data_IF_787674888234
#
_entry.id   IF_787674888234
#
_cell.length_a   1.000
_cell.length_b   1.000
_cell.length_c   1.000
_cell.angle_alpha   90.00
_cell.angle_beta   90.00
_cell.angle_gamma   90.00
#
_symmetry.space_group_name_H-M   'P 1'
#
loop_
_entity.id
_entity.type
_entity.pdbx_description
1 polymer ?
#
# COMPACT_ATOMS: atom_id res chain seq x y z
N UNK A 1 -20.50 26.71 9.29
CA UNK A 1 -20.30 25.38 9.71
C UNK A 1 -19.64 24.55 9.01
N UNK A 2 -18.57 24.51 9.30
CA UNK A 2 -17.28 23.52 8.64
C UNK A 2 -16.96 22.27 8.43
N UNK A 3 -17.86 21.93 7.60
CA UNK A 3 -17.52 20.26 7.29
C UNK A 3 -16.14 19.51 7.29
N UNK A 4 -15.75 19.34 8.77
CA UNK A 4 -15.20 18.22 8.76
C UNK A 4 -14.91 17.24 8.07
N UNK A 5 -14.68 17.17 6.89
CA UNK A 5 -14.75 16.10 5.89
C UNK A 5 -13.42 14.95 6.02
N UNK A 6 -14.30 14.31 7.27
CA UNK A 6 -12.98 12.85 7.78
C UNK A 6 -12.31 12.87 6.79
N UNK A 7 -10.85 12.03 6.56
CA UNK A 7 -10.44 11.60 4.84
C UNK A 7 -11.11 10.34 5.06
N UNK A 8 -11.09 10.04 2.93
CA UNK A 8 -11.58 8.87 3.01
C UNK A 8 -10.59 7.79 3.83
N UNK A 9 -11.00 7.04 4.93
CA UNK A 9 -10.07 5.79 5.31
C UNK A 9 -9.79 5.12 4.84
N UNK A 10 -8.47 5.14 4.17
CA UNK A 10 -7.47 3.96 3.34
C UNK A 10 -8.14 2.60 3.41
N UNK A 11 -9.04 1.81 4.52
CA UNK A 11 -9.26 0.69 4.79
C UNK A 11 -10.53 0.74 3.60
N UNK A 12 -11.08 1.72 3.65
CA UNK A 12 -12.30 1.40 2.10
C UNK A 12 -11.88 1.35 0.99
N UNK A 13 -11.06 1.96 0.46
CA UNK A 13 -10.53 1.62 -0.40
C UNK A 13 -9.68 0.38 -0.75
N UNK A 14 -9.08 -0.41 -0.09
CA UNK A 14 -8.27 -1.66 0.22
C UNK A 14 -9.20 -2.60 -0.25
N UNK A 15 -10.42 -2.21 1.19
CA UNK A 15 -11.81 -3.27 1.22
C UNK A 15 -12.08 -3.26 -0.10
N UNK A 16 -12.46 -2.33 -0.84
CA UNK A 16 -12.62 -1.93 -2.66
C UNK A 16 -12.60 -3.13 -3.22
N UNK A 17 -11.10 -2.78 -3.30
CA UNK A 17 -10.21 -3.96 -3.99
C UNK A 17 -10.29 -5.44 -3.34
N UNK A 18 -10.19 -5.41 -2.59
CA UNK A 18 -10.10 -6.79 -1.99
C UNK A 18 -11.31 -7.55 -2.50
N UNK A 19 -12.73 -6.59 -1.97
CA UNK A 19 -14.29 -7.06 -2.80
C UNK A 19 -13.89 -7.03 -4.31
N UNK A 20 -13.51 -6.44 -5.08
CA UNK A 20 -13.52 -6.24 -6.32
C UNK A 20 -12.91 -7.68 -7.05
N UNK A 21 -11.70 -8.02 -6.19
CA UNK A 21 -11.22 -9.20 -6.62
C UNK A 21 -11.12 -10.58 -5.91
N UNK A 22 -11.50 -10.79 -5.24
CA UNK A 22 -12.84 -12.03 -4.81
C UNK A 22 -14.02 -12.26 -5.80
N UNK A 23 -14.71 -11.07 -5.70
CA UNK A 23 -15.83 -11.20 -6.65
C UNK A 23 -15.41 -11.59 -8.02
N UNK A 24 -14.22 -11.22 -8.68
CA UNK A 24 -13.57 -11.79 -9.75
C UNK A 24 -13.61 -13.11 -10.07
N UNK A 25 -12.79 -13.88 -8.74
CA UNK A 25 -12.47 -14.86 -8.22
C UNK A 25 -13.52 -15.77 -8.15
N UNK A 26 -14.97 -15.32 -7.68
CA UNK A 26 -16.06 -15.82 -7.93
C UNK A 26 -16.65 -16.71 -9.20
N UNK A 27 -16.59 -15.20 -9.54
CA UNK A 27 -17.74 -15.23 -10.78
C UNK A 27 -17.00 -15.69 -11.83
N UNK A 28 -15.62 -15.72 -12.28
CA UNK A 28 -14.65 -16.56 -12.98
C UNK A 28 -14.31 -17.75 -13.12
N UNK A 29 -13.88 -18.01 -12.15
CA UNK A 29 -12.70 -19.20 -11.55
C UNK A 29 -13.46 -20.17 -10.55
N UNK A 30 -15.18 -19.64 -10.54
CA UNK A 30 -15.82 -20.62 -9.34
C UNK A 30 -15.31 -21.11 -7.83
N UNK A 31 -14.10 -20.16 -7.69
CA UNK A 31 -13.33 -19.84 -6.07
C UNK A 31 -13.99 -19.50 -5.14
N UNK A 32 -14.41 -20.10 -3.76
CA UNK A 32 -15.03 -19.60 -2.55
C UNK A 32 -14.21 -17.76 -2.44
N UNK A 33 -15.42 -17.10 -2.30
CA UNK A 33 -14.64 -15.50 -2.72
C UNK A 33 -13.95 -15.48 -1.15
N UNK A 34 -14.53 -15.66 0.15
CA UNK A 34 -13.64 -15.59 1.25
C UNK A 34 -12.72 -16.46 1.46
N UNK A 35 -11.98 -17.55 0.40
CA UNK A 35 -10.37 -18.36 0.42
C UNK A 35 -9.54 -17.77 0.43
N UNK A 36 -9.51 -15.72 -0.19
CA UNK A 36 -8.32 -15.09 0.33
C UNK A 36 -7.14 -15.36 -0.32
N UNK A 37 -7.12 -16.60 -1.51
CA UNK A 37 -5.81 -16.75 -1.98
C UNK A 37 -5.64 -15.73 -3.25
N UNK A 38 -5.46 -14.79 -2.71
CA UNK A 38 -4.68 -14.12 -3.84
C UNK A 38 -3.69 -14.30 -5.17
N UNK A 39 -3.70 -14.84 -6.62
CA UNK A 39 -2.55 -15.43 -6.84
C UNK A 39 -1.23 -14.58 -7.23
N UNK A 40 -0.45 -14.97 -7.29
CA UNK A 40 0.57 -14.11 -7.66
C UNK A 40 0.67 -13.32 -9.05
N UNK A 41 0.19 -13.76 -9.98
CA UNK A 41 -0.91 -12.75 -10.99
C UNK A 41 -1.79 -12.12 -10.72
N UNK A 42 -2.41 -12.15 -9.47
CA UNK A 42 -3.67 -11.17 -9.21
C UNK A 42 -2.90 -9.90 -8.31
N UNK A 43 -1.47 -10.17 -7.53
CA UNK A 43 -0.50 -8.99 -7.44
C UNK A 43 -0.09 -8.36 -8.43
N UNK A 44 0.48 -8.75 -9.82
CA UNK A 44 1.02 -8.65 -10.67
C UNK A 44 0.27 -7.87 -11.45
N UNK A 45 -0.76 -8.12 -11.36
CA UNK A 45 -2.59 -7.57 -12.13
C UNK A 45 -2.18 -6.02 -11.54
N UNK A 46 -2.45 -6.27 -10.24
CA UNK A 46 -2.72 -4.84 -9.62
C UNK A 46 -1.33 -3.71 -9.84
N UNK A 47 -0.17 -4.07 -9.46
CA UNK A 47 1.10 -3.51 -9.63
C UNK A 47 1.08 -2.39 -10.85
N UNK A 48 0.65 -3.72 -12.22
CA UNK A 48 0.27 -2.92 -13.11
C UNK A 48 -0.58 -1.96 -13.44
N UNK A 49 -2.06 -2.45 -12.93
CA UNK A 49 -2.75 -1.57 -13.02
C UNK A 49 -2.26 0.10 -12.16
N UNK A 50 -1.56 -0.19 -10.84
CA UNK A 50 -1.26 1.09 -10.17
C UNK A 50 -0.76 1.64 -10.47
N UNK A 51 0.82 0.67 -11.44
CA UNK A 51 1.66 2.09 -12.53
C UNK A 51 0.76 2.73 -13.89
N UNK A 52 -0.23 1.92 -14.31
CA UNK A 52 -1.12 3.05 -14.95
C UNK A 52 -1.61 4.11 -14.60
N UNK A 53 -2.32 3.60 -13.08
CA UNK A 53 -2.88 4.95 -12.88
C UNK A 53 -1.90 6.35 -12.32
N UNK A 54 -0.54 5.84 -12.24
CA UNK A 54 0.19 7.00 -11.68
C UNK A 54 1.03 7.38 -13.05
N UNK A 55 0.77 7.11 -14.44
CA UNK A 55 1.00 7.62 -15.67
C UNK A 55 -0.27 8.52 -16.01
N UNK A 56 -1.49 8.00 -15.81
CA UNK A 56 -2.84 9.29 -15.41
C UNK A 56 -2.28 9.90 -15.34
N UNK A 57 -2.52 9.57 -13.61
CA UNK A 57 -2.18 11.09 -12.62
C UNK A 57 -0.87 11.55 -13.00
N UNK A 58 0.06 11.60 -13.54
CA UNK A 58 1.45 12.07 -13.97
C UNK A 58 0.95 12.87 -14.93
N UNK A 59 -0.02 12.82 -15.98
CA UNK A 59 -0.40 13.20 -17.38
C UNK A 59 -1.98 14.39 -17.34
N UNK A 60 -2.31 14.05 -15.90
CA UNK A 60 -3.39 15.17 -15.34
C UNK A 60 -4.84 14.32 -16.54
N UNK A 61 -4.52 13.14 -16.38
CA UNK A 61 -5.32 11.85 -17.52
C UNK A 61 -6.44 11.04 -16.80
N UNK A 62 -7.61 10.95 -17.11
CA UNK A 62 -8.79 10.14 -15.90
C UNK A 62 -9.08 9.12 -16.83
N UNK A 63 -8.83 9.31 -18.29
CA UNK A 63 -9.21 7.76 -19.26
C UNK A 63 -7.83 7.86 -20.08
N UNK A 64 -7.88 6.08 -20.66
CA UNK A 64 -6.92 5.81 -21.24
C UNK A 64 -7.49 4.71 -22.21
N UNK A 65 -6.91 4.13 -23.28
CA UNK A 65 -6.66 3.76 -24.44
C UNK A 65 -6.67 2.28 -24.03
N UNK A 66 -7.16 1.41 -25.17
CA UNK A 66 -6.29 -0.15 -25.19
C UNK A 66 -5.19 -0.45 -25.99
N UNK A 67 -4.57 1.03 -26.50
CA UNK A 67 -3.25 0.59 -26.44
C UNK A 67 -2.21 0.73 -25.31
N UNK A 68 -2.96 1.86 -24.22
CA UNK A 68 -2.05 1.62 -22.89
C UNK A 68 -1.82 0.61 -22.21
N UNK A 69 -3.46 -0.64 -22.17
CA UNK A 69 -3.62 -1.28 -21.56
C UNK A 69 -2.62 -2.31 -21.97
N UNK A 70 -2.16 -2.99 -24.06
CA UNK A 70 -1.23 -3.53 -24.48
C UNK A 70 0.11 -3.00 -23.70
N UNK A 71 0.10 -1.50 -23.95
CA UNK A 71 1.80 -0.99 -23.08
C UNK A 71 2.34 -2.04 -22.20
N UNK A 72 1.36 -1.86 -20.76
CA UNK A 72 1.95 -2.35 -19.59
C UNK A 72 1.10 -3.70 -19.40
N UNK A 73 1.04 -4.53 -20.58
CA UNK A 73 0.70 -6.02 -20.43
C UNK A 73 -0.14 -6.39 -19.40
N UNK A 74 -1.52 -5.35 -19.43
CA UNK A 74 -2.78 -5.82 -19.13
C UNK A 74 -3.73 -6.10 -20.07
N UNK A 75 -4.68 -7.46 -19.50
CA UNK A 75 -4.93 -8.47 -20.42
C UNK A 75 -6.26 -7.24 -20.55
N UNK A 76 -6.48 -6.87 -21.93
CA UNK A 76 -7.43 -6.09 -22.69
C UNK A 76 -8.65 -6.85 -23.02
N UNK A 77 -8.71 -8.30 -23.15
CA UNK A 77 -10.21 -9.13 -23.52
C UNK A 77 -10.69 -9.54 -22.26
N UNK A 78 -10.33 -9.73 -20.92
CA UNK A 78 -11.07 -10.57 -19.81
C UNK A 78 -11.37 -9.67 -19.58
N UNK A 79 -12.64 -9.10 -19.46
CA UNK A 79 -13.72 -8.58 -18.59
C UNK A 79 -13.85 -9.11 -16.96
N UNK A 80 -13.00 -10.01 -16.65
CA UNK A 80 -12.81 -10.86 -15.37
C UNK A 80 -12.01 -9.43 -14.79
N UNK A 81 -10.82 -8.79 -15.69
CA UNK A 81 -10.44 -8.31 -14.48
C UNK A 81 -10.16 -6.91 -14.44
N UNK A 82 -11.23 -6.28 -15.27
CA UNK A 82 -11.55 -4.95 -15.42
C UNK A 82 -12.89 -4.77 -14.49
N UNK A 83 -13.66 -5.89 -14.20
CA UNK A 83 -14.88 -6.17 -13.43
C UNK A 83 -14.92 -5.20 -12.09
N UNK A 84 -15.47 -3.96 -12.31
CA UNK A 84 -15.64 -3.19 -11.09
C UNK A 84 -14.53 -2.64 -10.36
N UNK A 85 -13.23 -2.96 -11.28
CA UNK A 85 -12.35 -1.68 -11.16
C UNK A 85 -11.96 -0.44 -11.84
N UNK A 86 -12.50 -0.67 -13.25
CA UNK A 86 -12.86 0.27 -14.39
C UNK A 86 -13.98 -0.29 -15.41
N UNK A 87 -14.52 0.77 -15.98
CA UNK A 87 -15.78 0.65 -16.55
C UNK A 87 -15.14 1.60 -18.08
N UNK A 88 -15.46 0.38 -19.08
CA UNK A 88 -15.67 0.75 -20.46
C UNK A 88 -16.58 2.06 -20.94
N UNK A 89 -16.46 3.39 -21.22
CA UNK A 89 -17.10 4.07 -21.97
C UNK A 89 -17.80 3.35 -23.26
N UNK A 90 -19.36 4.19 -23.04
CA UNK A 90 -19.89 3.99 -23.99
C UNK A 90 -19.59 4.78 -25.35
N UNK A 91 -20.41 4.37 -26.56
CA UNK A 91 -19.24 5.14 -27.54
C UNK A 91 -20.42 5.82 -28.12
N UNK A 92 -20.29 6.88 -28.64
CA UNK A 92 -21.15 7.95 -29.12
C UNK A 92 -21.46 7.36 -30.80
N UNK A 93 -20.21 7.21 -31.46
CA UNK A 93 -19.90 6.54 -33.16
C UNK A 93 -19.15 4.98 -33.00
N UNK A 94 -19.62 4.10 -33.57
CA UNK A 94 -19.82 2.83 -33.56
C UNK A 94 -17.61 2.25 -34.12
N UNK A 95 -16.98 3.48 -34.54
CA UNK A 95 -15.84 3.49 -35.12
C UNK A 95 -15.07 3.74 -34.02
N UNK A 96 -15.32 4.34 -32.86
CA UNK A 96 -14.46 5.55 -32.08
C UNK A 96 -13.70 3.67 -31.43
N UNK A 97 -12.21 3.83 -30.67
CA UNK A 97 -11.76 3.17 -29.93
C UNK A 97 -12.55 3.44 -28.99
N UNK A 98 -12.35 2.16 -28.14
CA UNK A 98 -12.83 1.84 -26.67
C UNK A 98 -11.92 2.81 -25.80
N UNK A 99 -12.58 3.41 -24.97
CA UNK A 99 -12.39 4.69 -23.75
C UNK A 99 -12.34 4.05 -22.17
N UNK A 100 -11.54 3.84 -21.69
CA UNK A 100 -11.92 3.26 -20.32
C UNK A 100 -11.43 4.38 -19.19
N UNK A 101 -12.29 3.98 -17.96
CA UNK A 101 -11.45 4.80 -16.65
C UNK A 101 -11.86 3.96 -15.88
N UNK A 102 -10.93 4.06 -14.92
CA UNK A 102 -11.44 3.84 -13.31
C UNK A 102 -12.51 4.20 -12.98
N UNK A 103 -13.55 3.63 -11.93
CA UNK A 103 -15.16 3.44 -11.36
C UNK A 103 -14.77 5.11 -11.05
N UNK A 104 -13.75 5.20 -10.25
CA UNK A 104 -13.53 6.85 -9.36
C UNK A 104 -12.08 7.33 -9.97
N UNK A 105 -12.14 8.58 -9.12
CA UNK A 105 -10.96 9.16 -9.68
C UNK A 105 -9.45 9.21 -8.24
N UNK A 106 -10.62 9.12 -7.07
CA UNK A 106 -10.25 8.71 -5.93
C UNK A 106 -9.00 7.39 -5.69
N UNK A 107 -9.84 6.38 -6.93
CA UNK A 107 -9.39 5.00 -7.12
C UNK A 107 -8.10 5.28 -7.53
N UNK A 108 -8.38 6.12 -8.69
CA UNK A 108 -7.19 6.28 -9.49
C UNK A 108 -5.82 6.57 -8.52
N UNK A 109 -6.14 7.93 -7.69
CA UNK A 109 -5.02 8.30 -6.83
C UNK A 109 -4.85 7.36 -5.98
N UNK A 110 -5.88 6.47 -5.62
CA UNK A 110 -5.26 5.47 -4.60
C UNK A 110 -4.30 4.25 -4.97
N UNK A 111 -4.66 4.03 -6.16
CA UNK A 111 -4.01 2.72 -6.93
C UNK A 111 -2.28 3.05 -6.91
N UNK A 112 -2.47 4.82 -7.51
CA UNK A 112 -0.78 5.37 -8.17
C UNK A 112 -0.46 5.54 -6.75
N UNK A 113 -0.94 5.67 -5.60
CA UNK A 113 -0.24 6.06 -4.28
C UNK A 113 0.22 4.10 -3.71
N UNK A 114 -0.24 3.14 -3.80
CA UNK A 114 -0.37 1.61 -3.61
C UNK A 114 0.79 1.34 -4.79
N UNK A 115 1.22 1.67 -5.89
CA UNK A 115 2.22 1.10 -6.73
C UNK A 115 3.69 1.58 -6.35
N UNK A 116 3.10 3.26 -6.04
CA UNK A 116 4.51 3.80 -5.42
C UNK A 116 4.86 3.18 -4.26
N UNK A 117 4.14 2.96 -2.86
CA UNK A 117 4.09 2.20 -1.66
C UNK A 117 4.85 1.24 -1.76
N UNK A 118 4.31 0.22 -2.79
CA UNK A 118 4.89 -1.41 -2.92
C UNK A 118 6.19 -1.03 -3.80
N UNK A 119 6.84 -0.16 -4.70
CA UNK A 119 8.06 -0.28 -5.03
C UNK A 119 8.95 0.07 -3.58
N UNK A 120 8.78 0.35 -2.94
CA UNK A 120 9.69 0.02 -1.27
C UNK A 120 10.12 -1.32 -1.04
N UNK A 121 9.21 -2.19 -1.74
CA UNK A 121 9.67 -3.62 -0.76
C UNK A 121 10.05 -4.58 -2.14
N UNK A 122 10.10 -3.91 -2.96
CA UNK A 122 10.93 -4.35 -4.39
C UNK A 122 12.04 -4.10 -4.47
N UNK A 123 13.68 -4.44 -3.80
CA UNK A 123 15.03 -4.32 -3.85
C UNK A 123 15.31 -4.67 -5.35
N UNK A 124 13.75 -5.75 -6.36
CA UNK A 124 14.08 -6.16 -7.41
C UNK A 124 13.03 -5.22 -8.37
N UNK A 125 13.67 -4.38 -9.19
CA UNK A 125 13.91 -4.37 -10.58
C UNK A 125 12.43 -5.37 -11.18
N UNK A 126 11.56 -5.73 -11.07
CA UNK A 126 11.33 -7.18 -11.39
C UNK A 126 10.24 -6.44 -12.71
N UNK A 127 9.90 -5.14 -13.20
CA UNK A 127 9.07 -4.68 -14.22
C UNK A 127 10.10 -4.12 -14.98
N UNK A 128 10.44 -4.43 -16.22
CA UNK A 128 11.46 -3.90 -17.18
C UNK A 128 11.17 -2.58 -17.20
N UNK A 129 12.48 -1.84 -18.24
CA UNK A 129 13.17 -0.94 -18.60
C UNK A 129 12.17 0.48 -19.24
N UNK A 130 10.88 0.27 -19.24
CA UNK A 130 10.09 1.13 -20.40
C UNK A 130 9.13 2.01 -19.84
N UNK A 131 9.70 2.62 -18.85
CA UNK A 131 9.37 4.22 -18.24
C UNK A 131 10.17 5.12 -17.44
N UNK A 132 10.95 6.09 -17.91
CA UNK A 132 11.60 6.94 -17.08
C UNK A 132 11.62 7.18 -15.87
N UNK A 133 10.32 6.78 -15.27
CA UNK A 133 10.16 7.05 -13.82
C UNK A 133 10.85 5.71 -12.84
N UNK A 134 11.14 4.70 -13.69
CA UNK A 134 11.87 3.97 -12.53
C UNK A 134 13.39 4.20 -12.53
N UNK A 135 13.30 4.88 -12.90
CA UNK A 135 15.00 6.39 -12.32
C UNK A 135 14.39 6.87 -11.24
N UNK A 136 13.09 7.71 -11.05
CA UNK A 136 12.46 8.99 -10.42
C UNK A 136 12.53 7.93 -8.90
N UNK A 137 12.33 6.91 -8.95
CA UNK A 137 11.97 5.95 -7.49
C UNK A 137 12.99 4.56 -7.06
N UNK A 138 13.84 4.49 -7.65
CA UNK A 138 15.16 3.70 -7.66
C UNK A 138 15.97 3.96 -6.23
N UNK A 139 15.09 4.31 -5.14
CA UNK A 139 15.90 5.69 -3.96
C UNK A 139 16.04 4.05 -3.04
N UNK A 140 16.86 4.19 -1.88
CA UNK A 140 17.56 3.27 -0.65
C UNK A 140 16.92 3.64 0.40
N UNK A 141 15.43 4.63 0.31
CA UNK A 141 15.35 5.48 1.94
C UNK A 141 13.89 5.43 1.58
N UNK A 142 12.95 5.32 2.79
CA UNK A 142 11.51 5.87 2.72
C UNK A 142 11.23 7.82 2.46
N UNK A 143 12.42 8.24 3.13
CA UNK A 143 12.84 9.64 3.08
C UNK A 143 12.97 10.13 1.74
N UNK A 144 13.58 9.54 0.79
CA UNK A 144 13.81 9.93 -0.40
C UNK A 144 12.34 10.17 -1.38
N UNK A 145 11.85 8.63 -1.16
CA UNK A 145 10.72 8.64 -1.94
C UNK A 145 9.91 9.32 -1.87
N UNK A 146 9.51 9.87 -0.53
CA UNK A 146 8.65 11.30 -0.09
C UNK A 146 8.70 12.19 -0.29
N UNK A 147 10.15 12.69 -0.20
CA UNK A 147 10.97 13.68 -0.99
C UNK A 147 10.20 13.81 -2.48
N UNK A 148 10.45 13.08 -3.13
CA UNK A 148 9.89 12.81 -4.62
C UNK A 148 8.50 12.93 -4.29
N UNK A 149 7.57 12.76 -4.06
CA UNK A 149 6.63 12.49 -3.82
C UNK A 149 5.64 13.65 -3.28
N UNK A 150 6.35 14.26 -2.58
CA UNK A 150 6.12 15.95 -2.10
C UNK A 150 6.20 17.03 -3.34
N UNK A 151 7.42 17.05 -4.21
CA UNK A 151 8.34 17.68 -4.92
C UNK A 151 7.12 17.81 -5.94
N UNK A 152 6.55 16.27 -6.34
CA UNK A 152 5.60 16.34 -7.37
C UNK A 152 4.19 17.10 -7.46
N UNK A 153 3.76 16.52 -6.30
CA UNK A 153 2.14 17.40 -5.22
C UNK A 153 2.68 18.92 -5.17
N UNK A 154 4.02 19.26 -5.06
CA UNK A 154 3.92 20.83 -5.31
C UNK A 154 4.03 21.51 -6.05
N UNK A 155 4.70 20.66 -7.03
CA UNK A 155 4.66 21.57 -8.65
C UNK A 155 3.69 21.06 -9.63
N UNK A 156 2.88 20.49 -9.35
CA UNK A 156 1.39 20.03 -9.96
C UNK A 156 0.50 21.03 -9.65
N UNK A 157 -0.41 21.30 -10.50
CA UNK A 157 -1.60 21.94 -10.05
C UNK A 157 -2.32 21.73 -9.28
N UNK A 158 -3.02 22.40 -8.18
CA UNK A 158 -3.82 22.16 -6.97
C UNK A 158 -4.98 21.17 -7.22
N UNK A 159 -4.97 20.20 -6.31
CA UNK A 159 -6.22 19.06 -6.84
C UNK A 159 -5.75 17.48 -7.21
N UNK A 160 -4.34 17.58 -8.00
CA UNK A 160 -3.95 16.50 -9.01
C UNK A 160 -3.39 15.57 -8.11
N UNK A 161 -2.70 15.94 -7.11
CA UNK A 161 -2.06 14.84 -6.04
C UNK A 161 -2.46 15.03 -4.20
N UNK A 162 -3.48 15.74 -4.54
CA UNK A 162 -4.04 15.67 -3.04
C UNK A 162 -4.37 14.62 -2.38
N UNK A 163 -5.35 13.73 -2.80
CA UNK A 163 -5.80 12.15 -2.59
C UNK A 163 -4.75 10.80 -2.21
N UNK A 164 -3.81 11.55 -3.62
CA UNK A 164 -2.62 10.31 -3.93
C UNK A 164 -1.70 10.57 -2.61
N UNK A 165 -1.61 11.86 -2.06
CA UNK A 165 -0.36 12.19 -0.97
C UNK A 165 -0.93 11.49 0.27
N UNK A 166 -2.21 11.57 0.64
CA UNK A 166 -2.93 11.34 1.63
C UNK A 166 -2.74 9.56 1.56
N UNK A 167 -3.34 9.13 0.66
CA UNK A 167 -3.06 7.57 0.57
C UNK A 167 -1.82 7.38 0.81
N UNK A 168 -0.64 8.16 -0.04
CA UNK A 168 0.57 7.53 0.45
C UNK A 168 1.25 7.60 1.71
N UNK A 169 0.69 8.73 2.63
CA UNK A 169 0.87 8.84 4.36
C UNK A 169 -0.03 7.54 5.13
N UNK A 170 -1.07 7.42 4.48
CA UNK A 170 -1.72 6.73 5.20
C UNK A 170 -1.35 4.56 4.71
N UNK A 171 -1.53 4.70 3.43
CA UNK A 171 -0.35 3.55 3.25
C UNK A 171 0.92 3.16 4.18
N UNK A 172 1.47 4.44 4.94
CA UNK A 172 2.73 4.23 5.44
C UNK A 172 1.65 4.42 7.39
N UNK A 173 1.16 3.94 7.78
CA UNK A 173 0.44 3.57 8.84
C UNK A 173 1.01 2.20 9.19
N UNK A 174 1.44 2.01 10.23
CA UNK A 174 2.76 0.87 10.20
C UNK A 174 1.95 -0.69 9.88
N UNK A 175 0.60 -0.86 10.30
CA UNK A 175 -0.30 -1.90 10.14
C UNK A 175 -1.58 -1.74 9.43
N UNK A 176 -1.68 -1.68 8.34
CA UNK A 176 -2.94 -2.33 7.47
C UNK A 176 -1.84 -4.09 7.65
N UNK A 177 -1.39 -4.18 8.34
CA UNK A 177 -0.39 -5.48 8.47
C UNK A 177 -1.06 -6.54 8.40
N UNK A 178 -2.33 -6.48 9.16
CA UNK A 178 -3.18 -8.24 8.96
C UNK A 178 -3.82 -7.85 7.62
N UNK A 179 -4.29 -6.94 6.99
CA UNK A 179 -5.40 -6.64 6.03
C UNK A 179 -4.32 -7.24 4.70
N UNK A 180 -3.90 -6.63 4.58
CA UNK A 180 -2.67 -6.27 3.16
C UNK A 180 -1.43 -6.87 3.11
N UNK A 181 -0.84 -7.94 4.18
CA UNK A 181 -0.04 -9.02 4.05
C UNK A 181 -0.66 -10.13 3.19
N UNK A 182 -0.37 -10.92 2.01
CA UNK A 182 -0.06 -11.84 1.26
C UNK A 182 -1.44 -11.58 0.18
N UNK A 183 -1.60 -10.03 0.44
CA UNK A 183 -2.32 -9.68 -1.24
C UNK A 183 -1.52 -8.49 -2.04
N UNK A 184 -1.76 -7.81 -1.25
CA UNK A 184 -0.92 -6.23 -1.58
C UNK A 184 0.57 -6.39 -1.46
N UNK A 185 0.98 -6.89 -0.42
CA UNK A 185 2.19 -6.70 0.10
C UNK A 185 2.96 -8.61 0.61
N UNK A 186 3.82 -8.90 0.37
CA UNK A 186 4.74 -10.30 0.84
C UNK A 186 4.25 -10.15 2.56
N UNK A 187 3.93 -11.20 3.24
CA UNK A 187 3.71 -11.69 4.60
C UNK A 187 5.28 -11.52 4.98
N UNK A 188 6.75 -11.33 4.65
CA UNK A 188 7.93 -11.00 5.38
C UNK A 188 8.09 -9.39 4.97
N UNK A 189 7.09 -8.30 4.42
CA UNK A 189 7.53 -7.28 4.44
C UNK A 189 8.12 -6.60 5.35
N UNK A 190 9.41 -5.56 5.15
CA UNK A 190 10.04 -5.29 6.16
C UNK A 190 9.26 -4.47 7.39
N UNK A 191 9.94 -3.91 8.21
CA UNK A 191 8.92 -2.69 9.09
C UNK A 191 9.61 -1.73 8.41
N UNK A 192 8.66 -0.35 8.54
CA UNK A 192 8.64 0.71 7.89
C UNK A 192 9.74 1.80 8.88
N UNK A 193 10.86 1.75 8.36
CA UNK A 193 12.15 2.68 9.29
C UNK A 193 11.88 4.00 8.56
N UNK A 194 12.60 5.31 8.83
CA UNK A 194 12.80 6.34 8.61
C UNK A 194 11.37 7.43 8.41
N UNK A 195 10.40 6.85 9.23
CA UNK A 195 9.24 8.21 9.42
C UNK A 195 9.28 9.52 9.92
N UNK A 196 10.25 9.17 11.10
CA UNK A 196 10.26 10.27 11.96
C UNK A 196 11.01 11.34 11.07
N UNK A 197 11.88 10.96 10.19
CA UNK A 197 12.65 11.80 8.85
C UNK A 197 11.63 12.32 7.59
N UNK A 198 10.65 11.64 7.41
CA UNK A 198 9.43 11.83 6.75
C UNK A 198 8.75 13.04 7.48
N UNK A 199 8.41 12.99 8.54
CA UNK A 199 7.27 14.12 9.03
C UNK A 199 8.23 15.24 8.68
N UNK A 200 9.79 15.18 9.94
CA UNK A 200 10.23 16.58 9.48
C UNK A 200 10.27 16.89 7.88
N UNK A 201 10.85 16.09 7.28
CA UNK A 201 10.54 17.21 5.68
C UNK A 201 9.19 17.22 5.23
N UNK A 202 7.77 16.86 5.69
CA UNK A 202 6.52 17.07 5.83
C UNK A 202 6.41 18.11 6.15
N UNK A 203 6.94 18.73 7.33
CA UNK A 203 7.12 20.24 8.20
C UNK A 203 7.79 20.73 7.58
N UNK A 204 9.01 20.95 7.14
CA UNK A 204 9.43 21.77 6.45
C UNK A 204 8.86 22.37 4.66
N UNK A 205 8.21 21.34 4.44
CA UNK A 205 7.65 21.22 3.47
C UNK A 205 5.94 22.11 3.26
N UNK A 206 5.12 21.73 4.57
CA UNK A 206 4.43 22.77 4.81
C UNK A 206 4.74 24.53 4.89
N UNK A 207 5.79 24.27 5.77
CA UNK A 207 6.02 26.19 6.14
C UNK A 207 6.23 27.08 5.07
N UNK A 208 6.92 26.40 4.16
CA UNK A 208 7.12 27.06 2.11
C UNK A 208 6.10 26.43 1.55
N UNK A 209 5.15 26.46 1.53
CA UNK A 209 3.53 25.77 0.87
C UNK A 209 2.71 27.10 0.99
N UNK A 210 2.00 27.46 0.09
CA UNK A 210 0.86 28.22 -0.26
C UNK A 210 -0.09 27.49 0.59
N UNK A 211 -1.11 28.69 1.11
CA UNK A 211 -2.45 28.01 1.81
C UNK A 211 -2.90 27.08 1.73
N UNK A 212 -3.40 26.59 0.01
CA UNK A 212 -4.25 25.55 -0.28
C UNK A 212 -3.32 24.49 -0.20
N UNK A 213 -1.92 24.37 -0.17
CA UNK A 213 -1.37 23.08 -0.26
C UNK A 213 -1.12 22.87 1.48
N UNK A 214 -0.94 24.05 2.05
CA UNK A 214 -0.65 23.41 3.72
C UNK A 214 -1.97 22.43 4.18
N UNK A 215 -3.04 22.87 3.83
CA UNK A 215 -4.55 22.42 4.37
C UNK A 215 -4.03 20.67 4.27
N UNK A 216 -3.57 20.11 2.72
CA UNK A 216 -3.39 18.64 2.65
C UNK A 216 -2.44 18.48 3.61
N UNK A 217 -1.00 18.91 3.20
CA UNK A 217 0.28 18.63 4.24
C UNK A 217 -0.10 18.05 5.55
N UNK A 218 -0.81 19.39 6.28
CA UNK A 218 -1.58 18.91 7.06
C UNK A 218 -2.13 18.12 7.71
N UNK A 219 -2.59 17.90 6.67
CA UNK A 219 -3.78 16.30 7.16
C UNK A 219 -2.74 15.11 6.57
N UNK A 220 -2.16 15.54 6.05
CA UNK A 220 -0.85 14.38 5.85
C UNK A 220 0.13 14.03 7.30
N UNK A 221 0.74 15.36 7.47
CA UNK A 221 1.26 14.96 8.58
C UNK A 221 0.82 14.21 9.87
N UNK A 222 -0.49 14.88 10.28
CA UNK A 222 -1.75 14.10 11.31
C UNK A 222 -1.82 12.82 11.57
N UNK A 223 -1.70 12.35 10.31
CA UNK A 223 -2.12 10.76 9.76
C UNK A 223 -0.81 9.82 10.31
N UNK A 224 0.58 10.76 9.83
CA UNK A 224 1.59 10.33 9.70
C UNK A 224 2.10 10.13 11.63
N UNK A 225 1.75 11.11 12.42
CA UNK A 225 2.52 11.82 13.78
C UNK A 225 1.41 11.05 14.71
N UNK A 226 0.29 10.34 14.18
CA UNK A 226 -0.43 9.52 15.22
C UNK A 226 0.24 8.19 15.02
N UNK A 227 1.02 7.61 13.72
CA UNK A 227 1.71 6.36 14.06
C UNK A 227 3.13 6.20 14.49
N UNK A 228 4.04 7.52 14.43
CA UNK A 228 5.03 7.66 15.20
C UNK A 228 5.07 7.39 16.36
N UNK A 229 3.72 8.11 17.16
CA UNK A 229 3.08 8.42 18.40
C UNK A 229 2.73 6.84 18.77
N UNK A 230 2.38 5.98 17.94
CA UNK A 230 1.86 4.59 18.24
C UNK A 230 3.33 3.42 18.04
N UNK A 231 4.20 3.93 17.11
CA UNK A 231 5.69 3.34 17.22
C UNK A 231 6.17 3.12 18.21
N UNK A 232 6.06 4.32 19.22
CA UNK A 232 6.86 5.22 19.98
C UNK A 232 6.10 4.47 21.70
N UNK A 233 4.97 4.58 21.83
CA UNK A 233 4.63 3.65 22.46
C UNK A 233 4.57 2.04 22.36
N UNK A 234 4.83 1.49 21.67
CA UNK A 234 5.00 -0.04 21.11
C UNK A 234 6.17 -0.63 21.42
N UNK A 235 7.03 0.57 21.30
CA UNK A 235 8.74 0.54 21.55
C UNK A 235 9.01 0.80 23.00
N UNK A 236 8.08 1.85 23.96
CA UNK A 236 8.08 1.72 25.22
C UNK A 236 7.18 0.62 25.97
N UNK A 237 6.40 -0.04 25.69
CA UNK A 237 5.63 -1.33 26.29
C UNK A 237 6.29 -2.68 25.62
N UNK A 238 7.23 -2.70 24.81
CA UNK A 238 7.83 -4.09 24.17
C UNK A 238 9.43 -3.44 25.42
N UNK A 239 9.57 -3.32 26.37
CA UNK A 239 10.36 -3.11 27.50
C UNK A 239 10.89 -4.13 27.87
N UNK A 240 12.18 -3.91 28.59
CA UNK A 240 13.07 -5.30 28.90
C UNK A 240 12.30 -6.78 29.35
N UNK A 241 11.10 -6.45 29.64
CA UNK A 241 10.69 -8.58 29.74
C UNK A 241 10.39 -8.49 28.31
N UNK A 242 10.14 -7.78 27.62
CA UNK A 242 9.87 -8.52 26.02
C UNK A 242 11.33 -8.88 25.56
N UNK A 243 12.53 -8.65 25.60
CA UNK A 243 13.68 -8.61 25.91
C UNK A 243 14.37 -9.96 25.91
N UNK A 244 14.27 -10.00 27.96
CA UNK A 244 14.13 -11.23 28.98
C UNK A 244 13.37 -12.31 28.44
N UNK A 245 12.53 -12.60 28.11
CA UNK A 245 11.26 -13.58 27.35
C UNK A 245 11.98 -13.86 25.83
N UNK A 246 12.20 -13.31 24.90
CA UNK A 246 12.81 -13.42 23.57
C UNK A 246 14.26 -14.32 24.29
N UNK A 247 15.10 -13.33 24.87
CA UNK A 247 16.54 -14.33 25.54
C UNK A 247 16.25 -15.46 26.02
N UNK A 248 15.01 -15.62 26.83
CA UNK A 248 14.94 -17.09 27.77
C UNK A 248 14.41 -18.07 26.53
N UNK A 249 13.69 -17.31 25.15
CA UNK A 249 13.02 -18.50 24.56
C UNK A 249 14.15 -18.60 23.62
N UNK A 250 15.10 -18.17 23.39
CA UNK A 250 16.45 -18.41 22.65
C UNK A 250 17.03 -19.27 23.41
N UNK A 251 17.57 -18.91 24.40
CA UNK A 251 17.93 -19.91 25.28
C UNK A 251 17.37 -21.37 25.61
N UNK A 252 16.09 -21.53 25.56
CA UNK A 252 15.38 -22.68 25.48
C UNK A 252 15.52 -23.21 24.34
N UNK A 253 15.62 -22.64 23.31
CA UNK A 253 15.74 -23.05 21.82
C UNK A 253 17.04 -23.52 21.51
N UNK A 254 18.07 -23.05 22.20
CA UNK A 254 19.25 -23.53 21.84
C UNK A 254 19.77 -24.89 22.48
N UNK A 255 19.06 -24.79 24.33
CA UNK A 255 18.81 -26.14 25.17
C UNK A 255 18.37 -27.18 24.51
N UNK A 256 17.57 -26.71 23.31
CA UNK A 256 16.96 -28.16 22.50
C UNK A 256 18.16 -29.03 21.41
N UNK A 257 18.70 -28.07 20.93
CA UNK A 257 20.13 -28.64 20.18
C UNK A 257 20.60 -30.26 21.00
N UNK A 258 20.29 -30.44 22.09
CA UNK A 258 20.93 -31.55 22.87
C UNK A 258 20.03 -33.06 23.24
N UNK A 259 18.52 -32.26 23.23
CA UNK A 259 17.56 -33.12 23.42
C UNK A 259 16.15 -33.88 22.51
N UNK A 260 16.12 -34.93 22.44
CA UNK A 260 15.26 -35.65 21.03
C UNK A 260 14.09 -36.23 22.29
N UNK A 261 12.65 -35.87 21.66
CA UNK A 261 11.62 -36.74 22.38
C UNK A 261 10.50 -35.71 22.56
N UNK A 262 9.13 -36.28 22.85
CA UNK A 262 7.81 -35.69 22.89
C UNK A 262 7.93 -34.57 24.21
N UNK A 263 8.88 -33.84 24.64
CA UNK A 263 8.89 -32.54 25.30
C UNK A 263 8.69 -31.69 24.81
N UNK A 264 8.92 -31.74 23.47
CA UNK A 264 8.90 -30.96 22.21
C UNK A 264 7.60 -29.79 22.08
N UNK A 265 6.51 -31.01 21.77
CA UNK A 265 4.89 -30.63 22.23
C UNK A 265 4.38 -29.99 23.07
N UNK A 266 5.12 -29.45 24.64
CA UNK A 266 4.67 -29.64 25.73
C UNK A 266 5.29 -27.79 26.16
N UNK A 267 6.66 -27.86 25.41
CA UNK A 267 7.33 -26.83 25.91
C UNK A 267 6.88 -25.85 24.78
N UNK A 268 5.96 -25.81 23.42
CA UNK A 268 5.35 -25.14 22.43
C UNK A 268 4.13 -24.47 22.82
N UNK A 269 3.40 -25.33 23.60
CA UNK A 269 2.13 -24.88 24.25
C UNK A 269 2.51 -23.81 25.75
N UNK A 270 3.65 -24.29 26.31
CA UNK A 270 3.94 -23.19 27.24
C UNK A 270 4.72 -21.52 26.93
N UNK A 271 4.99 -21.51 25.61
CA UNK A 271 5.40 -20.28 25.10
C UNK A 271 4.67 -20.12 24.18
N UNK A 272 3.48 -20.50 23.73
CA UNK A 272 2.27 -19.24 23.35
C UNK A 272 1.23 -18.89 24.16
N UNK A 273 1.41 -19.82 25.42
CA UNK A 273 0.65 -18.90 26.75
C UNK A 273 1.36 -18.00 26.90
N UNK A 274 2.36 -18.24 27.33
CA UNK A 274 3.59 -16.85 27.73
C UNK A 274 3.85 -16.26 26.59
N UNK A 275 3.43 -16.09 25.45
CA UNK A 275 3.10 -15.06 24.45
C UNK A 275 2.01 -14.31 24.67
N UNK A 276 0.65 -15.42 24.44
CA UNK A 276 -0.60 -14.84 25.25
C UNK A 276 -0.65 -13.86 26.52
N UNK A 277 -0.11 -14.26 27.84
CA UNK A 277 -0.06 -14.04 28.67
C UNK A 277 0.69 -12.09 28.91
N UNK A 278 1.36 -11.69 27.31
CA UNK A 278 1.93 -10.83 27.37
C UNK A 278 1.46 -9.59 26.49
N UNK A 279 0.13 -10.02 26.15
CA UNK A 279 -1.06 -9.18 25.26
C UNK A 279 -1.86 -8.79 25.99
N UNK A 280 -2.23 -8.83 27.39
CA UNK A 280 -2.78 -7.59 28.35
C UNK A 280 -2.09 -6.46 28.91
#
# INVERSE_FOLDING_TARGET
>A
MTMETSPPKITSFIHYMIIQNNRKLEKYYGQNPNSQKWTDMDQVFMLKLGRLALKLLDNNRSVFYEEELKEYSLPVREKAWWSGLCAELARAIPKDKPVFCFTHLSFLEFMAAHYIFTFRLEERNVLDQSYRVTELFKEHSLVDMYRKAVDRYLSAPVGQYDLFLRFLCDLSMTLNYGLLRGMLFPHNAPPLKGLEDVVRLLTKRKDSAGPERQANLSECLRQLEDVVRLLTKRKDSAGPERQANLSECLRLLTKRKDSAGPERQANLSECLRQLEESED
#
